data_IF_121808635099
#
_entry.id   IF_121808635099
#
_cell.length_a   1.000
_cell.length_b   1.000
_cell.length_c   1.000
_cell.angle_alpha   90.00
_cell.angle_beta   90.00
_cell.angle_gamma   90.00
#
_symmetry.space_group_name_H-M   'P 1'
#
loop_
_entity.id
_entity.type
_entity.pdbx_description
1 polymer ?
#
# COMPACT_ATOMS: atom_id res chain seq x y z
N UNK A 1 16.38 -3.29 5.72
CA UNK A 1 15.96 -4.41 6.41
C UNK A 1 14.76 -4.70 6.39
N UNK A 2 14.72 -5.88 5.00
CA UNK A 2 13.29 -6.14 4.61
C UNK A 2 12.74 -6.78 6.43
N UNK A 3 11.29 -6.73 6.57
CA UNK A 3 10.61 -6.89 7.61
C UNK A 3 10.46 -8.56 7.58
N UNK A 4 10.80 -9.44 8.56
CA UNK A 4 10.94 -11.02 8.20
C UNK A 4 9.39 -11.16 7.82
N UNK A 5 9.05 -11.93 6.72
CA UNK A 5 7.34 -12.65 6.21
C UNK A 5 6.63 -13.15 7.61
N UNK A 6 7.65 -13.51 8.37
CA UNK A 6 6.57 -14.18 9.51
C UNK A 6 5.84 -13.01 10.57
N UNK A 7 6.56 -12.03 10.18
CA UNK A 7 5.78 -10.88 11.34
C UNK A 7 3.83 -10.50 10.78
N UNK A 8 4.20 -9.91 9.72
CA UNK A 8 2.62 -9.40 8.16
C UNK A 8 2.20 -10.60 8.58
N UNK A 9 2.64 -11.59 8.15
CA UNK A 9 1.52 -13.03 8.20
C UNK A 9 0.60 -12.79 8.60
N UNK A 10 1.29 -13.36 10.20
CA UNK A 10 0.74 -13.21 11.84
C UNK A 10 -0.28 -11.77 11.76
N UNK A 11 0.38 -10.85 11.73
CA UNK A 11 -0.32 -9.45 11.45
C UNK A 11 -1.83 -10.44 10.89
N UNK A 12 -1.66 -10.61 9.76
CA UNK A 12 -3.02 -10.52 8.51
C UNK A 12 -3.87 -11.47 9.24
N UNK A 13 -3.51 -12.90 9.56
CA UNK A 13 -4.03 -14.15 9.91
C UNK A 13 -4.69 -13.15 11.56
N UNK A 14 -4.31 -12.40 12.39
CA UNK A 14 -5.24 -11.94 13.75
C UNK A 14 -6.04 -11.05 13.18
N UNK A 15 -5.45 -9.74 12.43
CA UNK A 15 -6.09 -8.33 12.41
C UNK A 15 -6.75 -8.29 11.14
N UNK A 16 -6.51 -9.41 10.17
CA UNK A 16 -7.24 -9.06 8.68
C UNK A 16 -6.33 -8.38 7.84
N UNK A 17 -6.82 -8.13 6.49
CA UNK A 17 -5.95 -7.33 5.39
C UNK A 17 -5.82 -6.26 5.50
N UNK A 18 -7.35 -5.68 5.48
CA UNK A 18 -7.05 -4.04 6.19
C UNK A 18 -5.83 -3.25 7.18
N UNK A 19 -5.57 -5.06 8.41
CA UNK A 19 -4.90 -3.84 9.12
C UNK A 19 -3.43 -4.15 8.38
N UNK A 20 -2.86 -5.48 8.28
CA UNK A 20 -2.08 -5.94 7.61
C UNK A 20 -1.39 -4.97 6.93
N UNK A 21 -2.27 -4.32 5.75
CA UNK A 21 -1.85 -3.44 4.54
C UNK A 21 -1.76 -1.66 5.33
N UNK A 22 -2.45 -1.46 6.13
CA UNK A 22 -2.38 -0.27 6.99
C UNK A 22 -1.35 -0.06 7.67
N UNK A 23 -0.82 -1.68 8.87
CA UNK A 23 0.66 -1.62 9.47
C UNK A 23 1.91 -1.71 8.51
N UNK A 24 1.82 -2.43 7.36
CA UNK A 24 3.00 -2.55 6.27
C UNK A 24 3.01 -0.73 5.89
N UNK A 25 1.96 0.14 5.05
CA UNK A 25 2.32 1.48 4.90
C UNK A 25 2.86 2.44 6.48
N UNK A 26 2.11 1.70 7.07
CA UNK A 26 2.79 2.92 8.15
C UNK A 26 4.56 2.68 8.19
N UNK A 27 4.49 1.51 8.62
CA UNK A 27 6.25 0.82 8.79
C UNK A 27 6.95 1.74 7.78
N UNK A 28 6.26 1.41 6.50
CA UNK A 28 7.18 2.26 5.31
C UNK A 28 7.19 3.52 5.17
N UNK A 29 6.59 4.22 6.23
CA UNK A 29 6.55 5.91 6.36
C UNK A 29 5.37 6.84 6.14
N UNK A 30 4.92 5.85 5.30
CA UNK A 30 3.45 5.98 4.46
C UNK A 30 2.24 6.43 5.43
N UNK A 31 1.44 6.33 4.84
CA UNK A 31 -0.11 7.10 5.46
C UNK A 31 -1.24 6.25 4.54
N UNK A 32 -2.33 5.53 5.36
CA UNK A 32 -3.24 5.88 4.92
C UNK A 32 -4.56 6.25 5.38
N UNK A 33 -5.98 5.95 5.01
CA UNK A 33 -7.35 6.19 5.10
C UNK A 33 -8.24 5.45 4.92
N UNK A 34 -8.63 5.18 6.20
CA UNK A 34 -9.92 3.87 6.45
C UNK A 34 -11.02 4.80 5.82
N UNK A 35 -12.24 3.95 5.58
CA UNK A 35 -13.39 4.27 4.89
C UNK A 35 -13.94 5.62 6.15
N UNK A 36 -14.48 6.49 5.46
CA UNK A 36 -14.95 7.29 7.11
C UNK A 36 -14.25 7.87 7.73
N UNK A 37 -13.00 8.14 7.84
CA UNK A 37 -11.75 8.01 8.73
C UNK A 37 -10.98 9.24 8.54
N UNK A 38 -10.31 9.91 9.42
CA UNK A 38 -9.15 10.87 9.12
C UNK A 38 -7.71 9.85 8.42
N UNK A 39 -6.94 10.50 8.03
CA UNK A 39 -5.68 10.01 7.37
C UNK A 39 -5.23 9.53 8.66
N UNK A 40 -4.28 8.58 8.86
CA UNK A 40 -3.59 7.68 9.87
C UNK A 40 -1.92 7.84 8.87
N UNK A 41 -1.19 8.12 9.69
CA UNK A 41 0.15 8.68 9.20
C UNK A 41 1.58 8.45 10.50
N UNK A 42 2.52 8.17 9.88
CA UNK A 42 3.47 7.46 10.68
C UNK A 42 4.37 8.99 11.24
N UNK A 43 4.41 9.01 12.41
CA UNK A 43 5.17 10.48 13.01
C UNK A 43 6.75 10.37 12.01
N UNK A 44 7.58 12.21 12.28
CA UNK A 44 9.34 11.60 11.76
C UNK A 44 10.17 10.68 12.14
N UNK A 45 9.72 9.75 13.60
CA UNK A 45 10.69 8.81 14.14
C UNK A 45 9.66 7.46 13.98
N UNK A 46 8.71 7.27 12.88
CA UNK A 46 8.22 6.16 12.51
C UNK A 46 7.20 5.58 13.53
N UNK A 47 6.80 6.14 14.50
CA UNK A 47 5.81 6.09 15.31
C UNK A 47 4.66 6.09 14.76
N UNK A 48 3.70 5.48 15.60
CA UNK A 48 2.01 5.29 15.20
C UNK A 48 1.52 4.91 16.01
N UNK A 49 0.06 5.61 16.07
CA UNK A 49 -0.89 5.07 17.34
C UNK A 49 -1.55 3.26 16.73
N UNK A 50 -1.25 2.78 17.40
CA UNK A 50 -2.03 1.35 16.86
C UNK A 50 -3.47 1.10 17.05
N UNK A 51 -4.06 2.34 17.29
CA UNK A 51 -5.88 2.37 17.80
C UNK A 51 -6.17 2.24 16.23
N UNK A 52 -5.92 2.43 15.26
CA UNK A 52 -6.58 1.46 14.21
C UNK A 52 -6.51 0.34 14.00
N UNK A 53 -6.20 -0.63 15.30
CA UNK A 53 -6.15 -2.21 15.33
C UNK A 53 -7.63 -2.40 15.37
N UNK A 54 -8.34 -1.87 15.96
CA UNK A 54 -9.95 -1.95 16.07
C UNK A 54 -10.57 -1.43 14.66
N UNK A 55 -10.44 -1.12 13.62
CA UNK A 55 -10.66 -1.33 12.82
C UNK A 55 -10.58 -1.98 11.48
N UNK A 56 -10.90 -3.47 12.16
CA UNK A 56 -10.55 -4.54 11.66
C UNK A 56 -11.16 -5.42 10.24
N UNK A 57 -12.90 -4.34 10.76
CA UNK A 57 -13.93 -4.59 9.48
C UNK A 57 -13.86 -3.34 8.70
N UNK A 58 -13.23 -2.31 8.91
CA UNK A 58 -13.70 -1.07 8.19
C UNK A 58 -12.29 -0.72 6.97
N UNK A 59 -12.58 -1.40 5.38
CA UNK A 59 -12.23 -0.93 4.46
C UNK A 59 -11.27 0.12 4.76
N UNK A 60 -9.73 -0.32 4.07
CA UNK A 60 -8.58 0.86 3.87
C UNK A 60 -9.55 1.47 2.45
N UNK A 61 -9.73 2.84 2.31
CA UNK A 61 -10.40 3.40 0.52
C UNK A 61 -8.55 4.34 0.14
N UNK A 62 -7.88 4.85 1.37
CA UNK A 62 -6.53 5.19 0.39
C UNK A 62 -5.13 4.77 0.85
N UNK A 63 -4.06 4.71 0.15
CA UNK A 63 -3.20 4.43 0.89
C UNK A 63 -1.84 5.71 0.18
N UNK A 64 -1.14 6.63 0.85
CA UNK A 64 -0.03 7.39 0.61
C UNK A 64 0.92 6.54 0.94
N UNK A 65 1.63 6.22 0.14
CA UNK A 65 3.18 5.49 0.31
C UNK A 65 4.13 6.30 -0.35
N UNK A 66 3.59 7.51 -1.06
CA UNK A 66 4.84 8.16 -1.76
C UNK A 66 6.46 8.30 -0.57
N UNK A 67 7.53 8.00 -1.56
CA UNK A 67 9.06 7.89 -1.40
C UNK A 67 9.05 6.75 -0.44
N UNK A 68 7.82 6.28 -0.26
CA UNK A 68 8.26 4.65 0.53
C UNK A 68 9.30 3.12 0.24
N UNK A 69 9.94 2.49 0.42
CA UNK A 69 11.11 1.53 -0.42
C UNK A 69 10.05 0.40 -0.61
N UNK A 70 8.79 0.67 -1.00
CA UNK A 70 7.87 -0.68 -1.44
C UNK A 70 8.47 -1.22 -2.63
N UNK A 71 8.88 -2.07 -2.59
CA UNK A 71 9.61 -3.50 -3.65
C UNK A 71 8.18 -3.98 -4.37
N UNK A 72 8.30 -5.27 -5.05
CA UNK A 72 7.45 -6.19 -5.69
C UNK A 72 7.08 -7.16 -4.65
N UNK A 73 7.82 -7.56 -3.97
CA UNK A 73 7.00 -8.09 -2.97
C UNK A 73 6.03 -7.70 -1.97
N UNK A 74 7.11 -6.23 -1.53
CA UNK A 74 5.97 -5.30 -0.01
C UNK A 74 4.79 -5.01 -0.82
N UNK A 75 4.27 -4.83 -2.29
CA UNK A 75 2.80 -4.53 -2.96
C UNK A 75 2.20 -5.56 -2.38
N UNK A 76 2.46 -6.68 -2.19
CA UNK A 76 1.70 -8.31 -1.46
C UNK A 76 1.00 -7.85 -0.23
N UNK A 77 1.63 -6.93 0.44
CA UNK A 77 0.54 -6.56 1.74
C UNK A 77 -0.63 -5.04 1.31
N UNK A 78 -0.66 -4.73 -0.03
CA UNK A 78 -1.28 -4.04 -0.87
C UNK A 78 -2.87 -4.11 -1.36
N UNK A 79 -2.46 -5.29 -1.77
CA UNK A 79 -3.40 -6.20 -3.12
C UNK A 79 -4.43 -6.75 -2.54
N UNK A 80 -4.55 -7.06 -0.84
CA UNK A 80 -5.80 -7.37 -0.49
C UNK A 80 -6.71 -6.28 -0.17
N UNK A 81 -6.68 -5.41 -0.73
CA UNK A 81 -7.17 -4.08 -0.35
C UNK A 81 -7.95 -4.04 -0.86
N UNK A 82 -9.40 -4.76 -1.26
CA UNK A 82 -10.36 -4.72 -2.26
C UNK A 82 -11.10 -3.40 -2.32
N UNK A 83 -10.98 -2.64 -1.76
CA UNK A 83 -11.82 -1.26 -1.71
C UNK A 83 -11.05 0.05 -2.00
N UNK A 84 -9.48 -0.20 -2.05
CA UNK A 84 -8.44 0.88 -2.00
C UNK A 84 -9.52 1.35 -3.83
N UNK A 85 -9.38 2.47 -3.48
CA UNK A 85 -9.88 3.66 -4.33
C UNK A 85 -8.42 4.85 -4.78
N UNK A 86 -7.93 4.77 -3.76
CA UNK A 86 -6.55 5.99 -4.27
C UNK A 86 -5.25 5.44 -3.70
N UNK A 87 -4.33 5.38 -4.86
CA UNK A 87 -2.84 4.49 -3.81
C UNK A 87 -1.64 5.60 -4.76
N UNK A 88 -1.45 6.09 -4.09
CA UNK A 88 -0.05 7.03 -4.32
C UNK A 88 1.22 6.19 -4.23
N UNK A 89 1.96 5.88 -5.05
CA UNK A 89 3.42 5.81 -5.26
C UNK A 89 4.40 6.39 -5.81
N UNK A 90 4.42 8.03 -5.68
CA UNK A 90 4.38 8.74 -6.19
C UNK A 90 6.55 8.75 -5.32
N UNK A 91 7.46 8.44 -6.35
CA UNK A 91 9.23 8.76 -5.72
C UNK A 91 9.39 7.40 -5.34
N UNK A 92 8.74 6.42 -5.43
CA UNK A 92 8.80 5.21 -4.56
C UNK A 92 10.46 4.86 -5.67
N UNK A 93 11.40 4.48 -4.76
CA UNK A 93 12.67 3.89 -5.45
C UNK A 93 12.65 2.81 -5.95
N UNK A 94 11.86 1.75 -5.49
CA UNK A 94 11.90 0.80 -6.07
C UNK A 94 10.87 -0.39 -6.75
N UNK A 95 9.79 1.15 -7.05
CA UNK A 95 8.69 0.51 -8.20
C UNK A 95 9.47 0.38 -9.47
N UNK A 96 9.19 -0.81 -9.72
CA UNK A 96 9.05 -0.82 -11.34
C UNK A 96 7.98 -1.69 -12.24
N UNK A 97 8.18 -2.22 -13.45
CA UNK A 97 7.68 -2.48 -14.67
C UNK A 97 6.67 -3.59 -14.03
N UNK A 98 7.55 -4.90 -13.05
CA UNK A 98 6.94 -5.75 -12.52
C UNK A 98 5.68 -5.64 -10.73
N UNK A 99 6.27 -4.57 -10.38
CA UNK A 99 5.42 -4.13 -9.68
C UNK A 99 3.90 -3.46 -10.45
N UNK A 100 3.74 -3.00 -11.63
CA UNK A 100 2.90 -2.59 -12.20
C UNK A 100 1.43 -3.80 -12.84
N UNK A 101 2.73 -5.13 -13.59
CA UNK A 101 2.14 -5.45 -13.87
C UNK A 101 0.86 -6.42 -12.85
N UNK A 102 0.91 -6.37 -11.23
CA UNK A 102 0.02 -6.77 -10.53
C UNK A 102 -1.07 -5.93 -10.09
N UNK A 103 -1.30 -4.79 -10.46
CA UNK A 103 -1.71 -3.40 -10.29
C UNK A 103 -3.34 -4.28 -11.01
N UNK A 104 -3.22 -5.02 -11.45
CA UNK A 104 -4.54 -5.49 -12.13
C UNK A 104 -5.24 -6.17 -10.99
N UNK A 105 -5.24 -6.59 -10.02
CA UNK A 105 -5.96 -7.47 -8.87
C UNK A 105 -6.77 -6.24 -8.09
N UNK A 106 -6.30 -5.09 -8.13
CA UNK A 106 -7.18 -3.75 -7.25
C UNK A 106 -7.92 -2.89 -8.59
N UNK A 107 -8.03 -3.93 -9.58
CA UNK A 107 -8.73 -3.32 -11.18
C UNK A 107 -10.83 -2.84 -10.51
N UNK A 108 -11.14 -3.55 -10.06
CA UNK A 108 -12.36 -3.51 -9.61
C UNK A 108 -12.62 -2.30 -8.32
N UNK A 109 -11.40 -1.57 -7.86
CA UNK A 109 -11.96 -0.49 -7.34
C UNK A 109 -10.92 0.51 -7.29
N UNK A 110 -9.68 0.55 -7.67
CA UNK A 110 -8.71 1.62 -7.63
C UNK A 110 -9.47 2.58 -9.08
N UNK A 111 -9.39 4.16 -8.27
CA UNK A 111 -9.99 5.24 -9.24
C UNK A 111 -8.88 6.35 -9.63
N UNK A 112 -8.28 6.33 -8.95
CA UNK A 112 -6.51 6.93 -8.82
C UNK A 112 -5.38 6.28 -8.14
N UNK A 113 -4.44 6.24 -9.52
CA UNK A 113 -3.14 5.81 -9.45
C UNK A 113 -2.03 6.89 -9.58
N UNK A 114 -1.28 7.38 -8.73
CA UNK A 114 -0.12 8.06 -9.24
C UNK A 114 1.22 7.69 -8.76
N UNK A 115 2.38 7.74 -10.15
CA UNK A 115 2.87 7.24 -10.14
C UNK A 115 4.13 7.95 -10.04
N UNK A 116 4.37 9.15 -9.97
CA UNK A 116 5.46 10.33 -10.65
C UNK A 116 6.28 10.08 -9.79
N UNK A 117 7.31 10.42 -10.44
CA UNK A 117 9.00 10.23 -9.92
C UNK A 117 9.35 9.26 -9.53
N UNK A 118 8.49 7.93 -9.75
CA UNK A 118 9.20 6.37 -10.07
C UNK A 118 10.55 6.34 -11.19
N UNK A 119 12.01 5.67 -10.73
CA UNK A 119 12.60 5.61 -11.40
C UNK A 119 12.87 4.84 -12.39
N UNK A 120 12.31 3.55 -11.64
CA UNK A 120 12.45 1.85 -12.40
C UNK A 120 11.04 1.98 -13.31
N UNK A 121 10.35 2.79 -13.59
CA UNK A 121 8.79 2.62 -14.34
C UNK A 121 9.48 2.96 -16.20
N UNK A 122 9.41 2.23 -16.81
CA UNK A 122 8.84 2.19 -18.17
C UNK A 122 7.81 2.25 -19.25
N UNK A 123 8.03 2.66 -20.06
CA UNK A 123 6.42 2.44 -21.09
C UNK A 123 6.09 1.04 -21.29
N UNK A 124 7.04 -0.05 -20.81
CA UNK A 124 6.45 -1.13 -20.68
C UNK A 124 5.43 -1.70 -19.58
N UNK A 125 6.20 -0.82 -18.21
CA UNK A 125 5.54 -1.09 -16.87
C UNK A 125 4.08 0.02 -17.50
N UNK A 126 3.91 1.05 -17.95
CA UNK A 126 2.53 1.90 -18.09
C UNK A 126 1.58 0.83 -18.96
N UNK A 127 1.87 0.27 -19.96
CA UNK A 127 1.20 -0.67 -20.96
C UNK A 127 0.57 -1.52 -19.85
N UNK A 128 1.22 -2.27 -18.75
CA UNK A 128 0.40 -3.20 -18.21
C UNK A 128 -0.54 -2.73 -17.48
N UNK A 129 -0.93 -1.29 -17.64
CA UNK A 129 -2.12 -0.58 -16.33
C UNK A 129 -3.14 -0.49 -17.37
N UNK A 130 -3.41 -1.10 -18.95
CA UNK A 130 -4.50 -1.15 -19.23
C UNK A 130 -5.25 -1.79 -18.68
N UNK A 131 -5.24 -2.83 -18.07
CA UNK A 131 -6.23 -4.02 -17.17
C UNK A 131 -6.97 -3.21 -16.07
N UNK A 132 -6.85 -1.85 -15.87
CA UNK A 132 -7.30 -0.96 -14.58
C UNK A 132 -8.23 -0.55 -15.07
#
# INVERSE_FOLDING_TARGET
MAAPRSSLAHIQEKYGPYIAGAFFVLKQGGAVKFQDHEWIRSDKRGHFFLEFLKLQTVPVQAVDASGCAINYDGLDNLLPLKELQSLSLQRCPNVDDWCLSRLYLLAGSLQELSLSGCPHISERGLACLHHL
#
